data_IF_845158189175
#
_entry.id   IF_845158189175
#
_cell.length_a   1.000
_cell.length_b   1.000
_cell.length_c   1.000
_cell.angle_alpha   90.00
_cell.angle_beta   90.00
_cell.angle_gamma   90.00
#
_symmetry.space_group_name_H-M   'P 1'
#
loop_
_entity.id
_entity.type
_entity.pdbx_description
1 polymer ?
#
# COMPACT_ATOMS: atom_id res chain seq x y z
N UNK A 1 11.98 2.11 79.15
CA UNK A 1 12.05 1.24 78.25
C UNK A 1 12.96 0.77 77.51
N UNK A 2 13.19 -0.67 77.87
CA UNK A 2 14.08 -1.09 78.00
C UNK A 2 14.73 -1.66 76.02
N UNK A 3 16.06 -1.48 76.18
CA UNK A 3 16.78 -1.74 75.07
C UNK A 3 16.14 -3.27 73.73
N UNK A 4 15.67 -4.23 74.50
CA UNK A 4 15.73 -5.13 74.56
C UNK A 4 14.26 -5.07 73.29
N UNK A 5 13.22 -4.12 74.13
CA UNK A 5 12.04 -3.81 72.46
C UNK A 5 12.23 -3.32 71.72
N UNK A 6 13.22 -2.73 71.20
CA UNK A 6 13.46 -1.54 70.67
C UNK A 6 14.22 -2.71 69.04
N UNK A 7 15.15 -3.67 69.81
CA UNK A 7 15.71 -4.47 68.68
C UNK A 7 14.65 -5.68 68.49
N UNK A 8 13.66 -6.29 69.32
CA UNK A 8 12.94 -6.80 68.58
C UNK A 8 11.80 -6.41 67.71
N UNK A 9 11.24 -5.19 67.62
CA UNK A 9 10.59 -4.56 66.69
C UNK A 9 11.41 -4.71 65.70
N UNK A 10 12.59 -3.90 65.46
CA UNK A 10 13.44 -3.88 64.14
C UNK A 10 13.56 -5.50 63.03
N UNK A 11 13.50 -6.23 64.12
CA UNK A 11 13.81 -7.70 63.54
C UNK A 11 12.23 -8.06 62.54
N UNK A 12 11.09 -7.50 62.85
CA UNK A 12 10.00 -7.92 62.75
C UNK A 12 9.70 -7.28 61.73
N UNK A 13 9.84 -6.31 61.91
CA UNK A 13 10.17 -5.24 60.59
C UNK A 13 10.72 -5.51 59.09
N UNK A 14 12.39 -6.15 59.39
CA UNK A 14 13.13 -6.05 58.64
C UNK A 14 12.94 -7.53 57.75
N UNK A 15 11.86 -8.59 58.76
CA UNK A 15 11.37 -9.66 58.06
C UNK A 15 10.09 -9.88 57.00
N UNK A 16 9.33 -8.90 57.43
CA UNK A 16 8.38 -8.25 56.93
C UNK A 16 8.72 -7.46 55.55
N UNK A 17 9.61 -6.84 55.63
CA UNK A 17 10.21 -5.80 54.36
C UNK A 17 10.58 -7.25 53.20
N UNK A 18 11.14 -7.87 54.06
CA UNK A 18 12.37 -9.31 52.88
C UNK A 18 10.88 -10.04 52.44
N UNK A 19 10.07 -10.41 53.09
CA UNK A 19 8.66 -11.32 52.57
C UNK A 19 8.13 -10.03 51.45
N UNK A 20 7.80 -8.86 51.74
CA UNK A 20 7.33 -8.52 50.90
C UNK A 20 7.88 -8.37 49.38
N UNK A 21 9.21 -7.88 49.22
CA UNK A 21 10.11 -8.23 48.31
C UNK A 21 10.26 -8.72 47.44
N UNK A 22 10.10 -10.43 48.26
CA UNK A 22 10.01 -11.72 47.71
C UNK A 22 9.21 -11.85 47.08
N UNK A 23 7.86 -11.73 47.77
CA UNK A 23 6.56 -11.53 47.30
C UNK A 23 6.40 -10.70 45.60
N UNK A 24 6.74 -9.60 45.49
CA UNK A 24 6.88 -8.79 44.53
C UNK A 24 8.01 -9.27 43.50
N UNK A 25 8.80 -9.77 43.84
CA UNK A 25 10.06 -10.51 42.57
C UNK A 25 9.53 -12.36 41.91
N UNK A 26 8.93 -12.19 42.59
CA UNK A 26 7.96 -13.90 42.16
C UNK A 26 6.62 -13.28 41.22
N UNK A 27 5.98 -12.37 41.88
CA UNK A 27 5.16 -11.79 40.90
C UNK A 27 5.19 -11.22 39.44
N UNK A 28 6.55 -10.40 39.50
CA UNK A 28 7.36 -9.76 38.29
C UNK A 28 7.69 -10.80 37.38
N UNK A 29 8.51 -11.96 37.96
CA UNK A 29 8.80 -13.13 37.27
C UNK A 29 7.94 -14.20 36.47
N UNK A 30 6.68 -13.88 37.14
CA UNK A 30 5.22 -14.56 36.50
C UNK A 30 4.60 -13.80 35.45
N UNK A 31 4.72 -12.68 35.57
CA UNK A 31 4.35 -11.43 34.59
C UNK A 31 5.03 -11.81 33.43
N UNK A 32 6.73 -11.31 33.46
CA UNK A 32 7.50 -11.41 32.49
C UNK A 32 7.60 -12.73 31.83
N UNK A 33 6.99 -13.86 32.21
CA UNK A 33 6.97 -15.76 31.95
C UNK A 33 5.69 -15.03 30.64
N UNK A 34 4.35 -14.71 31.37
CA UNK A 34 3.47 -14.79 30.97
C UNK A 34 3.70 -13.64 29.74
N UNK A 35 4.09 -13.20 29.70
CA UNK A 35 4.24 -11.76 28.32
C UNK A 35 5.06 -12.24 27.34
N UNK A 36 6.21 -13.65 28.34
CA UNK A 36 7.27 -13.93 26.81
C UNK A 36 6.60 -15.40 26.21
N UNK A 37 5.80 -15.98 26.84
CA UNK A 37 4.81 -16.94 26.18
C UNK A 37 3.58 -16.41 25.22
N UNK A 38 3.13 -15.54 25.50
CA UNK A 38 2.08 -14.80 24.49
C UNK A 38 3.20 -14.08 23.19
N UNK A 39 3.92 -13.92 23.13
CA UNK A 39 4.67 -13.48 22.19
C UNK A 39 5.63 -13.94 20.98
N UNK A 40 4.94 -15.38 20.94
CA UNK A 40 5.13 -16.13 19.70
C UNK A 40 3.56 -16.83 19.56
N UNK A 41 2.86 -15.99 19.41
CA UNK A 41 2.36 -16.00 17.50
C UNK A 41 2.72 -15.96 16.66
N UNK A 42 3.01 -17.58 15.83
CA UNK A 42 3.76 -17.92 14.90
C UNK A 42 2.43 -16.91 13.76
N UNK A 43 2.70 -15.51 13.38
CA UNK A 43 2.26 -15.13 12.43
C UNK A 43 2.57 -16.37 11.41
N UNK A 44 1.34 -16.90 10.68
CA UNK A 44 1.54 -18.29 9.58
C UNK A 44 1.61 -16.39 8.58
N UNK A 45 2.97 -16.63 8.20
CA UNK A 45 3.05 -15.64 6.82
C UNK A 45 2.32 -16.83 5.58
N UNK A 46 1.00 -16.23 5.46
CA UNK A 46 0.27 -17.13 4.40
C UNK A 46 1.36 -16.79 3.15
N UNK A 47 2.06 -17.54 2.68
CA UNK A 47 2.43 -17.45 1.28
C UNK A 47 1.36 -17.26 0.41
N UNK A 48 1.31 -15.67 0.26
CA UNK A 48 -0.23 -15.26 -0.64
C UNK A 48 0.88 -15.35 -2.30
N UNK A 49 0.52 -16.91 -2.25
CA UNK A 49 0.83 -17.17 -3.87
C UNK A 49 0.00 -16.43 -4.73
N UNK A 50 -0.15 -15.47 -5.52
CA UNK A 50 -0.73 -14.02 -5.75
C UNK A 50 -1.16 -15.22 -7.36
N UNK A 51 -1.83 -15.55 -7.57
CA UNK A 51 -2.02 -16.23 -8.35
C UNK A 51 -2.82 -15.04 -9.22
N UNK A 52 -1.50 -14.22 -9.65
CA UNK A 52 -1.82 -12.95 -10.76
C UNK A 52 -2.25 -13.43 -11.61
N UNK A 53 -3.42 -13.36 -12.57
CA UNK A 53 -3.47 -13.99 -13.72
C UNK A 53 -4.25 -12.78 -14.21
N UNK A 54 -3.32 -12.20 -15.52
CA UNK A 54 -3.53 -11.62 -16.54
C UNK A 54 -5.04 -11.13 -17.00
N UNK A 55 -5.78 -10.33 -16.86
CA UNK A 55 -7.08 -10.46 -17.29
C UNK A 55 -7.12 -10.43 -18.65
N UNK A 56 -7.67 -11.19 -19.52
CA UNK A 56 -8.06 -11.27 -21.02
C UNK A 56 -8.40 -10.52 -21.43
N UNK A 57 -9.83 -9.97 -20.97
CA UNK A 57 -10.64 -8.75 -21.26
C UNK A 57 -10.53 -7.25 -20.60
N UNK A 58 -10.13 -6.55 -21.51
CA UNK A 58 -10.10 -4.69 -21.27
C UNK A 58 -10.91 -4.67 -19.87
N UNK A 59 -12.63 -4.22 -19.75
CA UNK A 59 -13.23 -4.32 -18.47
C UNK A 59 -12.32 -4.77 -17.03
N UNK A 60 -12.05 -6.16 -17.44
CA UNK A 60 -11.35 -6.62 -16.23
C UNK A 60 -9.73 -6.32 -15.69
N UNK A 61 -9.13 -5.70 -16.91
CA UNK A 61 -7.91 -5.84 -16.76
C UNK A 61 -7.70 -4.08 -16.42
N UNK A 62 -8.81 -3.18 -16.65
CA UNK A 62 -8.89 -1.44 -15.82
C UNK A 62 -9.43 -1.45 -14.91
N UNK A 63 -10.54 -2.81 -14.33
CA UNK A 63 -10.56 -2.98 -12.68
C UNK A 63 -9.82 -3.40 -11.98
N UNK A 64 -8.97 -4.40 -12.46
CA UNK A 64 -7.56 -4.79 -11.55
C UNK A 64 -6.57 -3.60 -11.10
N UNK A 65 -6.41 -2.73 -12.72
CA UNK A 65 -5.24 -1.81 -12.70
C UNK A 65 -5.80 -1.02 -11.22
N UNK A 66 -7.25 0.21 -11.24
CA UNK A 66 -7.33 1.06 -11.11
C UNK A 66 -7.74 0.26 -9.50
N UNK A 67 -7.69 -0.40 -8.88
CA UNK A 67 -7.45 -1.67 -8.03
C UNK A 67 -6.36 -1.40 -7.15
N UNK A 68 -4.96 -1.65 -7.84
CA UNK A 68 -3.67 -1.84 -7.04
C UNK A 68 -2.44 -0.62 -7.99
N UNK A 69 -3.42 0.42 -8.93
CA UNK A 69 -2.59 1.53 -8.98
C UNK A 69 -2.21 2.14 -8.03
N UNK A 70 -2.59 2.81 -7.08
CA UNK A 70 -2.12 3.47 -5.52
C UNK A 70 -1.04 2.98 -5.26
N UNK A 71 -1.00 1.45 -4.81
CA UNK A 71 0.10 0.85 -4.19
C UNK A 71 1.47 0.33 -5.17
N UNK A 72 1.15 0.93 -6.73
CA UNK A 72 2.45 1.22 -7.36
C UNK A 72 2.61 2.51 -7.47
N UNK A 73 2.28 3.32 -7.74
CA UNK A 73 2.24 4.91 -7.76
C UNK A 73 3.17 5.49 -6.14
N UNK A 74 2.78 4.87 -5.03
CA UNK A 74 2.72 5.46 -3.79
C UNK A 74 4.42 4.44 -3.45
N UNK A 75 4.49 2.86 -4.08
CA UNK A 75 6.18 2.82 -4.30
C UNK A 75 7.03 3.88 -5.04
N UNK A 76 6.35 3.54 -6.16
CA UNK A 76 7.09 4.34 -7.16
C UNK A 76 7.06 6.14 -6.56
N UNK A 77 6.64 6.55 -6.04
CA UNK A 77 6.78 7.73 -5.28
C UNK A 77 7.88 7.89 -4.36
N UNK A 78 8.22 7.03 -3.48
CA UNK A 78 9.08 6.68 -2.03
C UNK A 78 9.89 6.15 -2.77
N UNK A 79 10.28 4.97 -4.08
CA UNK A 79 11.30 5.22 -4.84
C UNK A 79 12.10 5.91 -5.25
N UNK A 80 11.38 7.15 -5.58
CA UNK A 80 12.19 8.24 -6.65
C UNK A 80 12.15 9.72 -5.92
N UNK A 81 12.03 9.33 -4.29
CA UNK A 81 12.04 10.36 -3.36
C UNK A 81 11.13 11.59 -3.50
N UNK A 82 10.15 11.54 -3.93
CA UNK A 82 8.71 12.29 -3.80
C UNK A 82 7.84 12.29 -2.56
N UNK A 83 7.50 13.29 -2.50
CA UNK A 83 7.22 13.67 -1.25
C UNK A 83 5.48 13.91 -1.68
N UNK A 84 5.12 12.57 -1.81
CA UNK A 84 3.63 12.62 -2.71
C UNK A 84 2.68 11.43 -2.25
N UNK A 85 1.79 11.52 -2.29
CA UNK A 85 0.49 9.80 -1.61
C UNK A 85 0.00 9.84 -2.44
N UNK A 86 -0.84 8.91 -2.75
CA UNK A 86 -1.86 8.94 -3.75
C UNK A 86 -3.04 8.47 -2.41
N UNK A 87 -4.18 9.14 -2.39
CA UNK A 87 -5.42 8.99 -1.36
C UNK A 87 -6.38 8.12 -1.85
N UNK A 88 -6.67 8.51 -3.58
CA UNK A 88 -7.98 7.91 -3.75
C UNK A 88 -7.76 7.70 -5.06
N UNK A 89 -8.78 6.97 -6.00
CA UNK A 89 -8.53 6.48 -7.86
C UNK A 89 -10.16 6.49 -7.55
N UNK A 90 -10.50 7.26 -8.78
CA UNK A 90 -11.61 6.78 -9.39
C UNK A 90 -12.07 5.39 -9.87
N UNK A 91 -12.95 4.85 -9.65
CA UNK A 91 -13.52 3.92 -10.84
C UNK A 91 -13.06 3.99 -12.18
N UNK A 92 -12.52 3.14 -13.25
CA UNK A 92 -12.11 3.15 -14.43
C UNK A 92 -13.57 3.40 -15.11
N UNK A 93 -13.34 5.10 -16.03
CA UNK A 93 -14.25 5.26 -17.35
C UNK A 93 -13.39 4.43 -18.91
N UNK A 94 -14.33 3.98 -19.45
CA UNK A 94 -14.40 2.61 -20.28
C UNK A 94 -14.52 3.44 -21.88
N UNK A 95 -15.18 4.57 -21.74
CA UNK A 95 -16.11 5.36 -23.07
C UNK A 95 -15.13 6.07 -23.51
N UNK A 96 -14.52 5.39 -25.07
CA UNK A 96 -13.68 6.48 -24.78
C UNK A 96 -14.11 8.14 -25.67
N UNK A 97 -13.68 8.60 -25.51
CA UNK A 97 -13.68 10.31 -26.27
C UNK A 97 -13.22 10.15 -27.52
N UNK A 98 -14.31 10.52 -28.02
CA UNK A 98 -14.21 10.57 -29.92
C UNK A 98 -13.15 11.49 -29.96
N UNK A 99 -11.73 10.71 -30.45
CA UNK A 99 -10.31 11.18 -30.87
C UNK A 99 -11.05 11.68 -32.66
N UNK A 100 -11.67 11.16 -32.94
CA UNK A 100 -11.95 11.59 -34.49
C UNK A 100 -13.42 11.06 -34.94
N UNK A 101 -14.44 11.38 -35.43
CA UNK A 101 -15.76 10.60 -36.04
C UNK A 101 -15.12 9.56 -36.78
N UNK A 102 -14.43 9.43 -37.66
CA UNK A 102 -14.21 8.64 -38.65
C UNK A 102 -13.55 7.16 -38.57
N UNK A 103 -12.81 7.02 -37.54
CA UNK A 103 -12.03 6.37 -37.51
C UNK A 103 -12.70 4.72 -36.79
N UNK A 104 -12.24 3.69 -38.14
CA UNK A 104 -12.88 2.38 -37.22
C UNK A 104 -12.66 2.14 -35.92
N UNK A 105 -13.37 1.95 -35.25
CA UNK A 105 -13.10 1.26 -33.89
C UNK A 105 -11.66 0.43 -33.48
N UNK A 106 -12.20 -0.51 -34.48
CA UNK A 106 -11.54 -2.13 -34.05
C UNK A 106 -9.47 -1.86 -33.67
N UNK A 107 -9.35 -0.96 -34.41
CA UNK A 107 -8.24 -0.63 -34.36
C UNK A 107 -7.43 0.37 -33.40
N UNK A 108 -8.05 1.03 -32.48
CA UNK A 108 -7.50 2.13 -31.63
C UNK A 108 -7.24 1.68 -30.39
N UNK A 109 -6.65 2.20 -29.22
CA UNK A 109 -5.99 1.92 -28.53
C UNK A 109 -7.28 1.88 -27.07
N UNK A 110 -7.10 1.10 -26.56
CA UNK A 110 -8.36 0.62 -25.37
C UNK A 110 -8.03 1.75 -24.33
N UNK A 111 -8.71 2.89 -24.11
CA UNK A 111 -8.80 3.60 -23.47
C UNK A 111 -9.17 3.52 -21.75
N UNK A 112 -8.70 4.10 -20.72
CA UNK A 112 -8.94 3.49 -19.59
C UNK A 112 -8.80 5.34 -18.49
N UNK A 113 -9.66 5.74 -18.75
CA UNK A 113 -10.19 7.31 -17.75
C UNK A 113 -9.76 7.23 -16.24
N UNK A 114 -8.79 7.64 -15.84
CA UNK A 114 -9.13 7.84 -14.41
C UNK A 114 -9.20 9.46 -13.63
N UNK A 115 -9.68 9.35 -11.98
CA UNK A 115 -9.27 10.42 -11.27
C UNK A 115 -8.52 9.80 -10.45
N UNK A 116 -7.33 10.33 -10.01
CA UNK A 116 -6.40 10.32 -8.67
C UNK A 116 -6.54 11.34 -8.19
N UNK A 117 -6.97 11.26 -6.72
CA UNK A 117 -6.67 12.23 -5.59
C UNK A 117 -5.31 12.11 -5.14
N UNK A 118 -4.47 13.11 -4.98
CA UNK A 118 -3.19 13.41 -4.65
C UNK A 118 -2.69 14.11 -3.40
N UNK A 119 -1.67 13.76 -2.32
CA UNK A 119 -1.35 14.79 -1.80
C UNK A 119 0.02 14.78 -1.34
N UNK A 120 0.66 15.96 -1.17
CA UNK A 120 2.02 15.61 -0.60
C UNK A 120 2.55 15.88 0.57
N UNK A 121 3.11 15.31 0.96
CA UNK A 121 3.44 14.35 2.25
C UNK A 121 3.56 15.38 3.10
N UNK A 122 2.38 15.12 4.06
CA UNK A 122 2.94 16.57 5.67
C UNK A 122 1.91 17.45 5.13
N UNK A 123 1.12 17.07 3.93
CA UNK A 123 0.43 18.78 3.53
C UNK A 123 -1.10 18.15 3.61
N UNK A 124 -1.76 19.26 4.35
CA UNK A 124 -3.38 19.00 3.86
C UNK A 124 -3.92 18.85 2.65
N UNK A 125 -3.41 20.32 1.55
CA UNK A 125 -3.98 19.96 0.81
C UNK A 125 -3.94 19.18 -0.29
N UNK A 126 -4.82 18.77 -1.05
CA UNK A 126 -4.94 17.57 -2.16
C UNK A 126 -5.39 18.40 -3.81
N UNK A 127 -4.75 17.53 -4.22
CA UNK A 127 -4.93 17.94 -5.90
C UNK A 127 -5.28 16.80 -6.47
N UNK A 128 -6.39 16.94 -7.34
CA UNK A 128 -7.13 15.87 -7.92
C UNK A 128 -6.56 15.91 -9.69
N UNK A 129 -5.80 14.97 -10.37
CA UNK A 129 -5.63 14.85 -11.50
C UNK A 129 -6.33 14.04 -12.22
N UNK A 130 -6.70 14.07 -13.67
CA UNK A 130 -7.38 12.74 -14.12
C UNK A 130 -6.13 12.77 -15.37
N UNK A 131 -6.61 11.09 -15.14
CA UNK A 131 -5.67 10.28 -16.17
C UNK A 131 -6.24 10.00 -17.50
N UNK A 132 -5.94 9.59 -18.59
CA UNK A 132 -6.11 8.93 -19.85
C UNK A 132 -5.00 7.80 -19.91
N UNK A 133 -4.76 6.67 -19.70
CA UNK A 133 -4.04 5.56 -20.46
C UNK A 133 -4.44 4.60 -21.34
N UNK A 134 -3.83 4.85 -22.02
CA UNK A 134 -4.15 3.98 -23.70
C UNK A 134 -3.02 2.52 -23.81
N UNK A 135 -3.77 1.91 -23.53
CA UNK A 135 -3.45 -0.08 -23.61
C UNK A 135 -3.57 -0.63 -24.84
N UNK A 136 -2.70 -1.14 -25.21
CA UNK A 136 -3.00 -1.93 -26.83
C UNK A 136 -3.04 -3.62 -26.17
N UNK A 137 -3.69 -4.46 -26.85
CA UNK A 137 -3.34 -5.82 -26.85
C UNK A 137 -2.16 -6.46 -27.33
N UNK A 138 -1.02 -7.15 -27.03
CA UNK A 138 0.63 -7.71 -27.60
C UNK A 138 0.31 -9.14 -27.17
N UNK A 139 1.07 -10.16 -27.85
CA UNK A 139 1.08 -11.46 -27.92
C UNK A 139 1.93 -12.22 -26.52
N UNK A 140 1.94 -10.99 -25.94
CA UNK A 140 2.67 -10.85 -24.43
C UNK A 140 1.75 -10.56 -23.45
N UNK A 141 0.58 -10.25 -23.70
CA UNK A 141 -0.68 -9.37 -22.73
C UNK A 141 -0.56 -8.03 -22.91
N UNK A 142 -0.88 -7.16 -22.22
CA UNK A 142 -1.06 -5.87 -22.46
C UNK A 142 -0.08 -4.77 -22.33
N UNK A 143 0.04 -3.76 -22.64
CA UNK A 143 0.79 -2.73 -23.09
C UNK A 143 0.57 -1.40 -22.68
N UNK A 144 1.55 -0.30 -21.75
CA UNK A 144 0.64 1.25 -22.08
C UNK A 144 1.48 1.59 -23.33
N UNK A 145 0.70 2.24 -24.42
CA UNK A 145 0.90 2.81 -25.60
C UNK A 145 1.71 4.48 -24.77
N UNK A 146 0.09 5.00 -24.59
CA UNK A 146 0.90 6.33 -24.03
C UNK A 146 -0.07 6.67 -22.78
N UNK A 147 0.16 7.96 -22.37
CA UNK A 147 -0.30 8.60 -21.08
C UNK A 147 -0.55 9.96 -20.87
N UNK A 148 -1.57 10.18 -20.77
CA UNK A 148 -1.92 11.73 -21.17
C UNK A 148 -2.46 12.54 -19.46
N UNK A 149 -1.93 13.34 -18.91
CA UNK A 149 -2.66 13.41 -17.83
C UNK A 149 -3.33 15.42 -17.87
N UNK A 150 -4.57 15.97 -17.28
CA UNK A 150 -4.71 17.07 -16.88
C UNK A 150 -5.31 17.32 -15.42
N UNK A 151 -4.90 18.85 -15.19
CA UNK A 151 -5.10 19.62 -13.78
C UNK A 151 -6.44 20.16 -13.78
N UNK A 152 -7.44 20.25 -13.36
CA UNK A 152 -8.72 21.33 -13.66
C UNK A 152 -9.16 21.23 -15.27
N UNK A 153 -9.08 22.89 -15.84
CA UNK A 153 -9.26 22.61 -17.38
C UNK A 153 -8.40 23.03 -17.64
N UNK A 154 -7.01 23.19 -17.59
CA UNK A 154 -6.16 23.16 -18.41
C UNK A 154 -5.95 22.00 -19.55
N UNK A 155 -5.11 22.17 -20.49
CA UNK A 155 -4.92 21.42 -21.67
C UNK A 155 -4.33 20.42 -21.43
N UNK A 156 -4.74 18.52 -21.94
CA UNK A 156 -3.94 17.76 -21.43
C UNK A 156 -2.15 17.65 -22.07
N UNK A 157 -1.42 16.83 -21.48
CA UNK A 157 0.09 16.89 -21.34
C UNK A 157 0.23 15.47 -21.18
N UNK A 158 1.21 15.26 -22.07
CA UNK A 158 2.04 14.08 -22.57
C UNK A 158 2.86 13.63 -21.26
N UNK A 159 2.40 12.06 -20.57
CA UNK A 159 3.19 12.04 -19.29
C UNK A 159 3.53 10.49 -19.53
N UNK A 160 3.65 10.20 -21.12
CA UNK A 160 3.80 8.48 -21.20
C UNK A 160 5.28 8.51 -20.41
N UNK A 161 6.11 9.05 -19.66
CA UNK A 161 7.60 8.83 -19.11
C UNK A 161 7.58 9.43 -18.14
N UNK A 162 5.99 9.86 -17.34
CA UNK A 162 5.98 10.11 -15.48
C UNK A 162 5.73 8.93 -15.11
N UNK A 163 5.75 9.09 -13.80
CA UNK A 163 5.50 8.22 -12.28
C UNK A 163 4.48 7.47 -12.87
N UNK A 164 3.38 7.68 -13.25
CA UNK A 164 2.10 6.76 -13.73
C UNK A 164 2.25 6.17 -14.64
N UNK A 165 2.93 6.45 -15.40
CA UNK A 165 3.19 5.34 -16.81
C UNK A 165 4.66 3.87 -16.93
N UNK A 166 5.50 4.84 -15.98
CA UNK A 166 6.42 3.88 -14.61
C UNK A 166 5.69 2.79 -13.83
N UNK A 167 4.20 3.14 -13.16
CA UNK A 167 3.89 2.80 -12.15
C UNK A 167 2.91 1.53 -12.79
N UNK A 168 2.09 2.10 -13.96
CA UNK A 168 0.95 1.33 -14.76
C UNK A 168 2.16 0.07 -15.33
N UNK A 169 3.26 0.38 -16.25
CA UNK A 169 4.12 -0.59 -16.78
C UNK A 169 4.56 -1.26 -15.97
N UNK A 170 5.12 -1.29 -14.84
CA UNK A 170 5.13 -2.38 -13.73
C UNK A 170 4.29 -3.16 -13.59
N UNK A 171 2.33 -2.21 -13.14
CA UNK A 171 1.69 -3.24 -13.11
C UNK A 171 1.72 -4.24 -13.80
N UNK A 172 1.39 -3.70 -15.63
CA UNK A 172 1.23 -4.62 -16.68
C UNK A 172 2.39 -5.72 -16.38
N UNK A 173 3.35 -5.43 -16.21
CA UNK A 173 4.58 -6.49 -16.23
C UNK A 173 4.38 -7.66 -15.39
N UNK A 174 3.91 -7.27 -13.72
CA UNK A 174 3.75 -7.68 -12.73
C UNK A 174 2.67 -8.70 -13.04
N UNK A 175 1.57 -8.57 -13.56
CA UNK A 175 0.15 -9.52 -13.73
C UNK A 175 0.06 -10.11 -15.46
N UNK A 176 0.86 -9.28 -16.26
CA UNK A 176 0.67 -9.95 -17.91
C UNK A 176 2.09 -10.56 -18.76
N UNK A 177 3.01 -10.17 -17.85
CA UNK A 177 3.97 -10.59 -18.66
C UNK A 177 3.96 -12.28 -18.00
N UNK A 178 4.24 -13.31 -18.74
CA UNK A 178 4.75 -14.61 -18.09
C UNK A 178 5.97 -14.77 -17.54
N UNK A 179 6.59 -14.24 -17.54
CA UNK A 179 8.27 -14.06 -17.11
C UNK A 179 7.91 -13.93 -15.97
N UNK A 180 7.24 -13.46 -15.40
CA UNK A 180 7.13 -12.55 -13.64
C UNK A 180 6.02 -13.33 -13.53
N UNK A 181 4.80 -14.10 -13.81
CA UNK A 181 4.24 -14.89 -12.87
C UNK A 181 4.75 -15.78 -12.62
N UNK A 182 5.84 -16.03 -11.87
CA UNK A 182 5.94 -17.18 -10.84
C UNK A 182 6.01 -17.36 -9.92
#
# INVERSE_FOLDING_TARGET
MTLASVLFLKDNILKTWVNQMQNFFRMAVAIALFIYMRGFSSVNAETYINNRVCPADFPSLSKALAKDLPDYLNRTYIRLRLKREVMTISQPELEPLPLAPDQPRDHLPQQIFLSILERQTGKVETSQRAYWLFVVPTSNGWRLSMAFMRIGQAQPVDVSEAVIADATNKWLRDYCDPRYQR
#
